data_IF_894813230464
#
_entry.id   IF_894813230464
#
_cell.length_a   1.000
_cell.length_b   1.000
_cell.length_c   1.000
_cell.angle_alpha   90.00
_cell.angle_beta   90.00
_cell.angle_gamma   90.00
#
_symmetry.space_group_name_H-M   'P 1'
#
loop_
_entity.id
_entity.type
_entity.pdbx_description
1 polymer ?
#
# COMPACT_ATOMS: atom_id res chain seq x y z
N UNK A 1 6.15 3.15 6.62
CA UNK A 1 5.49 1.82 5.66
C UNK A 1 4.91 2.91 4.94
N UNK A 2 5.18 2.66 3.27
CA UNK A 2 4.93 4.23 2.12
C UNK A 2 4.22 3.83 1.32
N UNK A 3 2.89 4.31 1.92
CA UNK A 3 1.90 4.47 0.64
C UNK A 3 2.54 6.29 0.35
N UNK A 4 2.71 6.47 -0.64
CA UNK A 4 2.26 7.65 -1.50
C UNK A 4 2.00 8.07 -2.81
N UNK A 5 0.72 8.04 -3.26
CA UNK A 5 0.60 8.90 -4.29
C UNK A 5 0.70 10.40 -5.18
N UNK A 6 2.23 10.60 -3.94
CA UNK A 6 2.48 11.99 -4.70
C UNK A 6 3.30 11.95 -5.33
N UNK A 7 3.58 13.16 -6.23
CA UNK A 7 4.59 12.58 -7.23
C UNK A 7 6.30 12.41 -6.66
N UNK A 8 6.34 11.70 -7.47
CA UNK A 8 7.71 10.95 -7.22
C UNK A 8 8.82 11.74 -7.11
N UNK A 9 9.20 11.58 -5.67
CA UNK A 9 10.58 12.16 -4.50
C UNK A 9 11.86 11.52 -4.83
N UNK A 10 12.73 12.04 -5.49
CA UNK A 10 14.30 11.33 -6.04
C UNK A 10 14.78 10.96 -4.39
N UNK A 11 14.65 11.79 -3.55
CA UNK A 11 14.66 11.31 -2.20
C UNK A 11 13.74 10.16 -1.19
N UNK A 12 13.05 10.03 -1.62
CA UNK A 12 12.23 9.01 -1.64
C UNK A 12 12.32 7.45 -2.16
N UNK A 13 12.69 7.60 -3.52
CA UNK A 13 13.11 6.41 -4.20
C UNK A 13 14.69 6.17 -4.06
N UNK A 14 15.05 7.21 -4.00
CA UNK A 14 16.43 6.55 -3.28
C UNK A 14 16.71 5.54 -2.04
N UNK A 15 16.27 6.50 -1.23
CA UNK A 15 15.55 5.01 0.28
C UNK A 15 15.16 4.49 0.15
N UNK A 16 14.09 3.97 -0.85
CA UNK A 16 13.73 2.60 -1.14
C UNK A 16 14.23 1.42 -1.84
N UNK A 17 15.58 2.70 -2.70
CA UNK A 17 16.47 1.49 -3.41
C UNK A 17 17.43 1.46 -2.73
N UNK A 18 18.23 2.16 -1.84
CA UNK A 18 18.92 1.79 -0.84
C UNK A 18 18.85 0.96 -0.11
N UNK A 19 17.39 0.45 0.28
CA UNK A 19 17.07 -0.45 1.47
C UNK A 19 16.87 -1.77 0.73
N UNK A 20 16.80 -1.92 -0.33
CA UNK A 20 16.70 -2.96 -1.74
C UNK A 20 15.01 -3.49 -1.17
N UNK A 21 14.24 -2.66 -0.74
CA UNK A 21 12.78 -2.68 -0.30
C UNK A 21 11.83 -3.37 -1.52
N UNK A 22 12.18 -2.75 -2.84
CA UNK A 22 11.38 -3.44 -3.67
C UNK A 22 11.39 -5.19 -4.46
N UNK A 23 13.00 -5.33 -4.30
CA UNK A 23 13.36 -6.86 -4.07
C UNK A 23 12.87 -7.57 -3.09
N UNK A 24 13.01 -7.00 -1.49
CA UNK A 24 11.79 -7.87 -0.38
C UNK A 24 10.85 -7.91 -0.65
N UNK A 25 9.93 -7.13 -1.53
CA UNK A 25 8.30 -6.97 -1.83
C UNK A 25 8.18 -8.28 -2.36
N UNK A 26 9.43 -7.95 -3.47
CA UNK A 26 9.28 -9.13 -4.67
C UNK A 26 9.62 -10.79 -4.33
N UNK A 27 10.12 -10.86 -3.29
CA UNK A 27 10.60 -12.04 -2.42
C UNK A 27 9.18 -12.40 -1.66
N UNK A 28 8.98 -11.43 -0.67
CA UNK A 28 7.14 -11.26 0.13
C UNK A 28 6.40 -11.90 -0.50
N UNK A 29 6.12 -11.44 -1.54
CA UNK A 29 4.78 -12.18 -2.83
C UNK A 29 4.61 -13.44 -2.74
N UNK A 30 5.96 -14.55 -2.29
CA UNK A 30 5.81 -15.54 -2.21
C UNK A 30 5.87 -16.28 -1.10
N UNK A 31 5.55 -15.12 0.20
CA UNK A 31 5.38 -15.81 1.26
C UNK A 31 4.21 -16.38 2.27
N UNK A 32 4.80 -17.42 3.07
CA UNK A 32 3.64 -18.59 3.27
C UNK A 32 2.69 -17.30 4.34
N UNK A 33 2.86 -16.20 4.59
CA UNK A 33 2.44 -15.29 5.58
C UNK A 33 1.51 -14.61 4.53
N UNK A 34 -0.11 -14.94 4.57
CA UNK A 34 -1.07 -13.88 3.85
C UNK A 34 -0.85 -12.52 4.08
N UNK A 35 -0.78 -12.11 5.18
CA UNK A 35 -1.14 -10.50 5.20
C UNK A 35 0.44 -10.02 4.47
N UNK A 36 1.43 -10.65 4.57
CA UNK A 36 2.87 -10.11 4.17
C UNK A 36 3.00 -10.18 3.16
N UNK A 37 2.25 -11.39 2.45
CA UNK A 37 1.60 -11.44 0.46
C UNK A 37 1.37 -10.40 -0.07
N UNK A 38 -0.27 -10.12 0.84
CA UNK A 38 -0.89 -9.26 0.49
C UNK A 38 -0.47 -8.13 0.04
N UNK A 39 0.15 -8.10 1.54
CA UNK A 39 0.74 -6.34 1.58
C UNK A 39 1.95 -6.07 0.43
N UNK A 40 2.63 -7.06 0.41
CA UNK A 40 3.82 -6.97 -0.96
C UNK A 40 3.22 -6.81 -1.99
N UNK A 41 2.13 -7.27 -1.84
CA UNK A 41 1.58 -7.50 -3.85
C UNK A 41 0.61 -6.21 -4.18
N UNK A 42 0.18 -5.24 -2.53
CA UNK A 42 -0.34 -3.98 -2.95
C UNK A 42 0.51 -3.03 -3.02
N UNK A 43 1.80 -2.74 -2.29
CA UNK A 43 2.67 -2.17 -2.28
C UNK A 43 3.54 -2.03 -3.59
N UNK A 44 3.57 -3.26 -3.93
CA UNK A 44 4.38 -2.86 -5.81
C UNK A 44 3.29 -3.12 -6.32
N UNK A 45 2.12 -2.96 -6.35
CA UNK A 45 1.32 -2.63 -7.21
C UNK A 45 1.12 -1.15 -7.69
N UNK A 46 1.20 -0.06 -6.20
CA UNK A 46 1.39 1.06 -5.65
C UNK A 46 2.55 1.66 -6.48
N UNK A 47 4.02 0.88 -6.38
CA UNK A 47 4.82 1.53 -6.87
C UNK A 47 5.04 1.52 -8.65
N UNK A 48 4.41 0.05 -9.09
CA UNK A 48 4.03 0.29 -10.93
C UNK A 48 3.39 1.41 -11.60
N UNK A 49 2.49 1.25 -10.65
CA UNK A 49 1.10 2.53 -10.94
C UNK A 49 1.90 4.15 -10.70
N UNK A 50 3.02 4.22 -9.73
CA UNK A 50 3.63 5.41 -9.78
C UNK A 50 4.74 5.79 -11.09
N UNK A 51 5.56 4.28 -11.29
CA UNK A 51 5.87 4.14 -12.68
C UNK A 51 4.95 4.53 -14.13
N UNK A 52 3.95 3.94 -14.27
CA UNK A 52 2.84 4.60 -15.36
C UNK A 52 2.07 5.66 -15.58
N UNK A 53 2.03 6.54 -14.49
CA UNK A 53 1.49 8.18 -14.38
C UNK A 53 2.45 8.50 -13.81
N UNK A 54 3.33 8.78 -14.00
CA UNK A 54 4.43 9.82 -13.87
C UNK A 54 4.51 10.60 -15.41
N UNK A 55 4.21 11.71 -15.35
CA UNK A 55 4.09 12.69 -16.77
C UNK A 55 5.48 12.49 -17.02
N UNK A 56 6.40 13.10 -16.31
CA UNK A 56 7.96 13.73 -16.47
C UNK A 56 9.12 12.30 -16.62
N UNK A 57 8.65 11.79 -17.77
CA UNK A 57 9.69 10.42 -18.37
C UNK A 57 11.23 10.97 -18.56
N UNK A 58 11.51 12.04 -18.11
CA UNK A 58 12.96 12.61 -17.73
C UNK A 58 13.60 12.30 -16.82
N UNK A 59 12.57 12.53 -15.20
CA UNK A 59 12.30 12.58 -14.17
C UNK A 59 13.70 11.20 -13.42
N UNK A 60 14.50 11.56 -13.02
CA UNK A 60 16.01 10.82 -12.06
C UNK A 60 14.85 9.76 -11.27
N UNK A 61 14.26 10.09 -11.07
CA UNK A 61 13.25 9.18 -9.33
C UNK A 61 12.27 8.27 -10.43
N UNK A 62 11.76 8.61 -11.73
CA UNK A 62 11.70 7.94 -12.35
C UNK A 62 11.74 6.59 -12.91
N UNK A 63 13.69 6.98 -13.36
CA UNK A 63 14.15 5.89 -13.85
C UNK A 63 15.02 4.98 -13.16
N UNK A 64 15.47 5.66 -11.70
CA UNK A 64 15.57 4.95 -10.65
C UNK A 64 14.47 3.70 -10.00
N UNK A 65 12.92 3.98 -9.88
CA UNK A 65 12.42 3.09 -9.88
C UNK A 65 11.90 2.43 -10.56
N UNK A 66 11.80 2.44 -12.48
CA UNK A 66 11.83 1.50 -13.14
C UNK A 66 13.41 0.69 -13.23
N UNK A 67 14.40 1.27 -12.70
CA UNK A 67 15.40 0.15 -12.63
C UNK A 67 15.26 -1.13 -11.33
N UNK A 68 14.99 -0.81 -10.31
CA UNK A 68 14.27 -0.92 -9.37
C UNK A 68 13.26 -2.01 -9.64
N UNK A 69 12.09 -1.81 -10.34
CA UNK A 69 11.10 -2.25 -10.25
C UNK A 69 11.54 -3.63 -11.34
N UNK A 70 12.56 -3.62 -12.02
CA UNK A 70 12.83 -4.39 -13.81
C UNK A 70 13.82 -5.35 -12.73
N UNK A 71 14.29 -5.75 -11.54
CA UNK A 71 14.65 -6.67 -10.30
C UNK A 71 13.49 -7.27 -9.93
N UNK A 72 12.03 -7.04 -10.31
CA UNK A 72 11.17 -8.07 -9.63
C UNK A 72 11.16 -8.84 -10.76
N UNK A 73 10.70 -10.44 -10.53
CA UNK A 73 11.29 -11.61 -11.62
C UNK A 73 9.96 -11.45 -12.53
N UNK A 74 9.31 -10.80 -12.22
CA UNK A 74 7.64 -10.76 -12.99
C UNK A 74 7.75 -9.95 -14.04
N UNK A 75 8.38 -8.66 -13.88
CA UNK A 75 8.40 -7.78 -15.16
C UNK A 75 9.57 -8.82 -16.57
N UNK A 76 10.47 -9.47 -16.11
CA UNK A 76 11.59 -10.06 -17.01
C UNK A 76 12.52 -9.22 -17.60
N UNK A 77 13.13 -8.13 -16.82
CA UNK A 77 13.76 -7.03 -17.32
C UNK A 77 13.19 -6.00 -18.77
N UNK A 78 11.14 -6.04 -18.60
CA UNK A 78 11.21 -5.33 -19.65
C UNK A 78 10.15 -4.76 -18.56
N UNK A 79 10.21 -3.14 -19.02
CA UNK A 79 9.26 -1.83 -18.55
C UNK A 79 7.71 -2.02 -19.26
N UNK A 80 7.97 -2.50 -20.23
CA UNK A 80 7.05 -2.57 -20.79
C UNK A 80 5.45 -3.65 -20.77
N UNK A 81 6.12 -4.32 -19.92
CA UNK A 81 5.33 -5.12 -19.34
C UNK A 81 4.76 -4.82 -17.86
N UNK A 82 5.21 -3.73 -17.31
CA UNK A 82 4.23 -3.00 -16.43
C UNK A 82 2.82 -2.91 -15.79
N UNK A 83 2.22 -2.59 -17.42
CA UNK A 83 0.66 -2.45 -17.71
C UNK A 83 0.27 -4.18 -16.84
N UNK A 84 0.87 -5.47 -17.65
CA UNK A 84 -0.03 -6.31 -17.73
C UNK A 84 0.07 -7.06 -16.25
N UNK A 85 1.74 -6.79 -15.67
CA UNK A 85 2.14 -7.30 -14.35
C UNK A 85 1.00 -6.34 -13.13
N UNK A 86 0.91 -5.29 -13.45
CA UNK A 86 0.02 -4.72 -12.57
C UNK A 86 -1.59 -4.89 -12.73
N UNK A 87 -2.12 -5.23 -13.54
CA UNK A 87 -3.53 -6.07 -13.70
C UNK A 87 -3.40 -7.07 -13.27
N UNK A 88 -2.35 -7.76 -13.46
CA UNK A 88 -2.37 -9.34 -12.76
C UNK A 88 -2.47 -9.43 -10.92
N UNK A 89 -1.66 -8.08 -10.56
CA UNK A 89 -1.55 -7.98 -9.26
C UNK A 89 -2.99 -7.32 -9.17
N UNK A 90 -4.22 -6.15 -9.62
CA UNK A 90 -5.13 -6.14 -9.09
C UNK A 90 -5.70 -7.26 -9.52
N UNK A 91 -5.99 -8.24 -9.84
CA UNK A 91 -6.83 -9.12 -9.75
C UNK A 91 -6.68 -10.26 -8.12
N UNK A 92 -5.15 -10.33 -8.49
CA UNK A 92 -4.48 -11.58 -6.58
C UNK A 92 -5.24 -10.65 -6.14
N UNK A 93 -5.29 -9.35 -5.81
CA UNK A 93 -5.56 -7.93 -4.48
C UNK A 93 -7.04 -8.22 -4.74
N UNK A 94 -7.95 -8.53 -5.13
CA UNK A 94 -8.97 -8.53 -5.65
C UNK A 94 -10.04 -10.00 -4.78
N UNK A 95 -9.00 -10.91 -5.58
CA UNK A 95 -9.18 -12.23 -4.99
C UNK A 95 -9.01 -12.63 -3.40
N UNK A 96 -7.72 -12.21 -2.73
CA UNK A 96 -7.46 -12.34 -1.75
C UNK A 96 -7.59 -11.16 -0.83
N UNK A 97 -7.78 -10.01 -0.78
CA UNK A 97 -8.53 -9.19 0.05
C UNK A 97 -9.47 -9.65 1.18
N UNK A 98 -10.01 -10.56 0.92
CA UNK A 98 -11.12 -11.13 1.84
C UNK A 98 -10.27 -12.24 2.51
N UNK A 99 -9.55 -12.97 2.82
CA UNK A 99 -8.85 -13.60 2.98
C UNK A 99 -7.68 -13.54 4.09
N UNK A 100 -7.71 -12.00 4.50
CA UNK A 100 -6.59 -11.51 5.63
C UNK A 100 -7.09 -11.75 7.12
N UNK A 101 -6.65 -12.17 8.14
CA UNK A 101 -6.53 -11.73 9.48
C UNK A 101 -6.13 -10.44 10.14
N UNK A 102 -5.05 -9.53 9.98
CA UNK A 102 -5.04 -8.44 10.25
C UNK A 102 -6.24 -7.42 9.53
N UNK A 103 -6.58 -6.47 10.77
CA UNK A 103 -6.92 -5.49 10.23
C UNK A 103 -6.35 -4.68 9.51
N UNK A 104 -5.14 -4.44 10.05
CA UNK A 104 -4.45 -2.95 9.45
C UNK A 104 -3.64 -3.76 7.87
N UNK A 105 -3.37 -4.68 7.49
CA UNK A 105 -3.06 -4.97 6.45
C UNK A 105 -4.74 -5.35 5.26
N UNK A 106 -5.82 -5.27 5.96
CA UNK A 106 -6.91 -5.47 5.44
C UNK A 106 -7.44 -3.39 5.05
N UNK A 107 -6.89 -2.75 5.76
CA UNK A 107 -7.17 -1.19 5.36
C UNK A 107 -6.51 -0.83 4.65
N UNK A 108 -5.05 -1.56 4.44
CA UNK A 108 -4.43 -0.78 3.83
C UNK A 108 -4.53 -1.70 2.22
N UNK A 109 -4.92 -3.04 2.02
CA UNK A 109 -5.09 -3.12 0.96
C UNK A 109 -6.36 -2.93 0.23
N UNK A 110 -7.46 -2.64 1.41
CA UNK A 110 -8.92 -1.93 0.83
C UNK A 110 -8.62 -0.82 0.20
N UNK A 111 -7.65 0.08 0.84
CA UNK A 111 -7.29 1.44 0.10
C UNK A 111 -6.85 1.30 -1.20
N UNK A 112 -5.68 0.66 -1.58
CA UNK A 112 -5.22 0.30 -2.31
C UNK A 112 -6.29 0.16 -3.72
N UNK A 113 -7.24 -0.90 -3.39
CA UNK A 113 -8.28 -1.60 -4.19
C UNK A 113 -9.20 -0.37 -4.58
N UNK A 114 -9.82 0.53 -3.75
CA UNK A 114 -10.28 1.88 -3.70
C UNK A 114 -9.49 2.57 -4.93
N UNK A 115 -8.00 2.83 -4.68
CA UNK A 115 -7.76 3.92 -5.84
C UNK A 115 -7.21 2.96 -7.27
N UNK A 116 -6.95 1.81 -7.05
CA UNK A 116 -6.97 1.14 -8.34
C UNK A 116 -8.84 1.31 -8.82
N UNK A 117 -10.05 0.85 -8.25
CA UNK A 117 -10.93 0.94 -8.95
C UNK A 117 -11.25 2.38 -9.31
N UNK A 118 -11.06 3.85 -8.23
CA UNK A 118 -11.35 4.56 -9.10
C UNK A 118 -10.55 5.27 -10.22
N UNK A 119 -9.30 5.11 -10.32
CA UNK A 119 -8.64 4.75 -11.44
C UNK A 119 -9.10 4.62 -13.08
N UNK A 120 -9.95 3.34 -12.82
CA UNK A 120 -10.42 2.57 -13.70
C UNK A 120 -11.29 2.87 -14.08
N UNK A 121 -12.38 4.28 -13.31
CA UNK A 121 -13.61 4.61 -12.86
C UNK A 121 -14.79 3.89 -12.77
N UNK A 122 -14.32 2.10 -12.10
CA UNK A 122 -15.19 1.35 -11.74
C UNK A 122 -16.16 1.74 -10.19
N UNK A 123 -16.92 1.29 -10.21
CA UNK A 123 -17.80 1.12 -9.15
C UNK A 123 -16.87 0.48 -7.78
N UNK A 124 -17.00 0.57 -6.69
CA UNK A 124 -16.41 -0.10 -5.77
C UNK A 124 -17.28 -0.69 -4.80
N UNK A 125 -17.00 -1.80 -5.16
CA UNK A 125 -18.00 -3.02 -4.37
C UNK A 125 -18.14 -2.45 -3.04
N UNK A 126 -19.69 -2.89 -3.16
CA UNK A 126 -20.06 -2.46 -1.41
C UNK A 126 -19.84 -3.32 -0.32
N UNK A 127 -18.90 -4.44 -0.49
CA UNK A 127 -18.01 -5.03 1.04
C UNK A 127 -17.28 -4.27 0.91
N UNK A 128 -16.02 -4.06 -0.13
CA UNK A 128 -15.07 -2.58 0.03
C UNK A 128 -15.37 -1.73 0.85
N UNK A 129 -16.49 -1.14 -0.15
CA UNK A 129 -17.24 0.48 0.48
C UNK A 129 -17.39 0.02 2.30
N UNK A 130 -18.12 -0.88 2.58
CA UNK A 130 -18.73 -0.99 3.98
C UNK A 130 -16.95 -1.27 4.67
N UNK A 131 -16.11 -1.74 4.46
CA UNK A 131 -14.65 -1.65 4.99
C UNK A 131 -14.01 -0.88 5.23
N UNK A 132 -14.40 -0.02 4.40
CA UNK A 132 -13.58 1.50 4.24
C UNK A 132 -14.21 2.92 5.03
N UNK A 133 -15.77 2.64 5.46
CA UNK A 133 -16.20 3.18 6.16
C UNK A 133 -15.88 3.57 7.07
N UNK A 134 -15.08 2.52 8.19
CA UNK A 134 -14.14 2.66 9.23
C UNK A 134 -12.49 3.72 9.07
N UNK A 135 -12.45 3.96 7.47
CA UNK A 135 -11.26 4.60 7.76
C UNK A 135 -12.11 5.97 7.14
N UNK A 136 -11.12 6.89 7.67
CA UNK A 136 -10.90 8.61 7.44
C UNK A 136 -11.10 9.07 6.05
N UNK A 137 -12.21 9.77 5.82
CA UNK A 137 -12.19 9.93 4.48
C UNK A 137 -11.01 10.61 3.82
N UNK A 138 -10.06 11.35 4.52
CA UNK A 138 -8.96 12.13 4.25
C UNK A 138 -7.94 10.83 3.89
N UNK A 139 -8.03 9.90 4.24
CA UNK A 139 -6.95 8.74 4.11
C UNK A 139 -7.17 7.98 2.81
N UNK A 140 -8.88 8.07 2.39
CA UNK A 140 -9.26 7.52 1.16
C UNK A 140 -9.10 7.98 -0.14
N UNK A 141 -9.05 7.09 -0.80
CA UNK A 141 -8.98 7.55 -2.48
C UNK A 141 -8.00 8.21 -3.37
N UNK A 142 -7.94 8.56 -4.32
CA UNK A 142 -6.75 8.44 -5.43
C UNK A 142 -5.98 10.88 -4.52
N UNK A 143 -6.92 11.43 -4.15
CA UNK A 143 -6.63 12.56 -3.41
C UNK A 143 -5.52 12.22 -2.02
N UNK A 144 -6.13 11.09 -1.60
CA UNK A 144 -4.92 10.56 -0.27
C UNK A 144 -3.62 10.81 -0.29
N UNK A 145 -2.95 12.14 -0.71
CA UNK A 145 -1.55 12.09 -0.82
C UNK A 145 -1.01 12.45 1.22
N UNK A 146 -1.13 11.42 1.35
CA UNK A 146 -0.74 11.45 3.14
C UNK A 146 -0.31 9.46 3.40
N UNK A 147 0.65 9.99 3.92
CA UNK A 147 1.54 8.98 5.19
C UNK A 147 0.52 8.27 5.90
N UNK A 148 0.08 7.35 5.52
CA UNK A 148 -1.04 6.47 6.10
C UNK A 148 -0.67 6.59 7.80
N UNK A 149 0.57 6.11 8.18
CA UNK A 149 0.95 5.88 9.68
C UNK A 149 0.94 7.08 10.72
N UNK A 150 1.48 8.68 9.64
CA UNK A 150 1.60 9.65 10.49
C UNK A 150 -0.35 9.93 10.57
N UNK A 151 -0.67 9.71 9.51
CA UNK A 151 -1.83 10.60 9.72
C UNK A 151 -3.04 9.31 10.20
N UNK A 152 -2.75 8.07 10.59
CA UNK A 152 -3.39 6.84 11.13
C UNK A 152 -3.23 7.98 12.49
N UNK A 153 -2.05 7.24 13.48
CA UNK A 153 -1.58 8.63 14.50
C UNK A 153 -1.99 9.50 14.83
N UNK A 154 -2.01 10.46 14.00
CA UNK A 154 -2.89 11.41 14.16
C UNK A 154 -4.41 11.90 14.45
N UNK A 155 -4.87 10.53 13.34
CA UNK A 155 -6.65 10.37 13.62
C UNK A 155 -7.31 9.63 15.02
N UNK A 156 -6.14 8.95 15.20
CA UNK A 156 -6.36 8.10 16.90
C UNK A 156 -5.28 7.79 17.43
N UNK A 157 -5.08 8.80 18.50
CA UNK A 157 -3.89 9.12 19.15
C UNK A 157 -4.46 8.19 20.26
N UNK A 158 -4.90 7.56 20.58
CA UNK A 158 -5.73 6.48 21.47
C UNK A 158 -5.35 5.27 20.88
N UNK A 159 -5.51 4.87 20.10
CA UNK A 159 -4.77 3.43 19.43
C UNK A 159 -3.39 2.98 20.08
N UNK A 160 -3.11 2.79 21.12
CA UNK A 160 -1.95 2.25 21.29
C UNK A 160 -1.78 0.52 20.48
N UNK A 161 -0.70 0.38 19.61
CA UNK A 161 -0.95 -1.19 19.29
C UNK A 161 0.70 -1.97 20.29
N UNK A 162 0.32 -2.92 20.63
CA UNK A 162 1.18 -3.21 21.36
C UNK A 162 1.95 -4.38 19.69
N UNK A 163 3.11 -4.51 20.34
CA UNK A 163 4.31 -5.03 18.95
C UNK A 163 3.75 -6.41 18.75
N UNK A 164 2.67 -6.75 18.97
CA UNK A 164 1.80 -7.36 17.88
C UNK A 164 0.84 -7.21 17.03
N UNK A 165 0.14 -5.58 16.78
CA UNK A 165 -0.48 -5.01 16.16
C UNK A 165 -1.70 -5.67 16.41
N UNK A 166 -2.19 -5.30 17.66
CA UNK A 166 -3.73 -5.53 18.58
C UNK A 166 -3.45 -4.03 19.03
N UNK A 167 -4.97 -3.76 18.68
CA UNK A 167 -5.49 -2.33 19.45
C UNK A 167 -5.69 -2.63 21.24
N UNK A 168 -4.26 -2.15 21.70
CA UNK A 168 -4.82 -2.44 23.54
C UNK A 168 -5.61 -1.12 23.84
N UNK A 169 -6.70 -1.17 24.73
CA UNK A 169 -7.29 0.23 25.40
C UNK A 169 -6.42 0.61 26.25
N UNK A 170 -5.95 1.98 26.22
CA UNK A 170 -5.18 2.59 27.51
C UNK A 170 -6.36 3.32 28.27
N UNK A 171 -5.97 2.62 29.67
CA UNK A 171 -7.24 2.33 30.70
C UNK A 171 -7.04 3.67 31.05
N UNK A 172 -8.09 4.44 30.89
CA UNK A 172 -9.23 5.56 31.46
C UNK A 172 -8.47 6.37 32.80
N UNK A 173 -7.32 7.37 32.70
CA UNK A 173 -6.60 8.06 34.27
C UNK A 173 -8.09 7.85 35.15
N UNK A 174 -9.34 7.63 34.71
CA UNK A 174 -10.48 7.06 36.03
C UNK A 174 -10.14 6.04 37.29
N UNK A 175 -9.32 5.14 36.48
CA UNK A 175 -9.05 3.21 36.54
C UNK A 175 -7.83 3.39 37.61
N UNK A 176 -7.17 4.74 37.26
CA UNK A 176 -5.97 4.28 38.63
C UNK A 176 -6.33 4.60 39.86
N UNK A 177 -7.20 4.99 40.48
CA UNK A 177 -7.45 5.77 41.68
C UNK A 177 -8.80 4.38 42.31
N UNK A 178 -8.39 3.67 42.56
CA UNK A 178 -8.59 2.36 43.57
C UNK A 178 -7.20 2.00 44.55
#
# INVERSE_FOLDING_TARGET
MVLTFEPLNLHKIFALSSSDLISHLANAINSDDRNTQLFATAQLWVFIQMSICEADRTSPALSLLETELLKCSKLEGNIERQEAVAEEREDKLMADADAISSSFCRDYAYRVLEVMLQRRSTPIPRYVDSWLDDVPKRLRGIESLVNYETERSLAYPDLVFDSEGRPSRIPSSEEQRV
#
